data_IF_299294895872
#
_entry.id   IF_299294895872
#
_cell.length_a   1.000
_cell.length_b   1.000
_cell.length_c   1.000
_cell.angle_alpha   90.00
_cell.angle_beta   90.00
_cell.angle_gamma   90.00
#
_symmetry.space_group_name_H-M   'P 1'
#
loop_
_entity.id
_entity.type
_entity.pdbx_description
1 polymer ?
#
# COMPACT_ATOMS: atom_id res chain seq x y z
N UNK A 1 22.62 -19.82 11.01
CA UNK A 1 20.92 -19.56 10.91
C UNK A 1 20.91 -18.19 11.83
N UNK A 2 20.83 -17.03 11.05
CA UNK A 2 20.97 -15.39 11.25
C UNK A 2 19.28 -15.25 11.52
N UNK A 3 19.30 -15.05 13.22
CA UNK A 3 18.57 -14.24 14.40
C UNK A 3 18.16 -13.41 13.28
N UNK A 4 17.34 -13.07 12.70
CA UNK A 4 16.72 -11.19 12.03
C UNK A 4 16.36 -10.99 13.60
N UNK A 5 17.20 -9.77 14.31
CA UNK A 5 16.71 -8.62 15.34
C UNK A 5 15.40 -7.67 14.53
N UNK A 6 14.22 -8.51 15.82
CA UNK A 6 13.28 -7.85 15.64
C UNK A 6 13.00 -6.37 16.67
N UNK A 7 13.52 -5.70 16.62
CA UNK A 7 13.60 -4.36 17.01
C UNK A 7 12.07 -3.99 16.81
N UNK A 8 11.16 -3.48 17.97
CA UNK A 8 10.17 -3.82 17.78
C UNK A 8 9.41 -2.57 16.85
N UNK A 9 9.35 -2.22 15.91
CA UNK A 9 8.98 -1.23 15.13
C UNK A 9 7.53 -1.85 14.17
N UNK A 10 6.38 -0.95 14.55
CA UNK A 10 5.24 -1.35 14.03
C UNK A 10 5.43 -1.72 12.10
N UNK A 11 5.61 -2.90 12.16
CA UNK A 11 5.62 -3.54 10.82
C UNK A 11 5.06 -2.97 9.26
N UNK A 12 4.09 -2.35 9.73
CA UNK A 12 3.03 -1.72 9.03
C UNK A 12 3.25 -0.05 8.49
N UNK A 13 4.50 0.10 9.18
CA UNK A 13 5.18 1.81 8.73
C UNK A 13 6.72 1.50 8.58
N UNK A 14 7.12 0.90 7.42
CA UNK A 14 8.71 1.39 6.92
C UNK A 14 8.60 3.03 7.32
N UNK A 15 9.26 3.41 7.87
CA UNK A 15 9.92 5.19 8.39
C UNK A 15 10.36 5.84 6.68
N UNK A 16 10.04 5.14 5.38
CA UNK A 16 10.48 5.79 4.13
C UNK A 16 9.27 7.21 3.93
N UNK A 17 7.87 6.73 4.34
CA UNK A 17 6.66 7.51 3.94
C UNK A 17 6.86 8.82 4.79
N UNK A 18 6.53 9.62 3.97
CA UNK A 18 6.24 10.98 4.92
C UNK A 18 4.89 11.16 5.14
N UNK A 19 4.41 11.73 6.39
CA UNK A 19 3.11 11.93 6.95
C UNK A 19 1.88 11.91 5.82
N UNK A 20 2.46 12.82 4.96
CA UNK A 20 1.48 12.89 3.85
C UNK A 20 0.90 12.24 3.43
N UNK A 21 2.14 11.17 3.01
CA UNK A 21 1.66 9.88 1.81
C UNK A 21 0.56 9.09 2.57
N UNK A 22 1.17 8.96 4.24
CA UNK A 22 0.11 8.17 4.88
C UNK A 22 -0.78 8.52 5.15
N UNK A 23 -1.51 9.68 4.93
CA UNK A 23 -2.53 10.68 4.73
C UNK A 23 -3.37 10.42 3.36
N UNK A 24 -2.61 10.37 2.51
CA UNK A 24 -3.54 10.26 1.33
C UNK A 24 -3.44 8.70 1.26
N UNK A 25 -2.98 7.89 1.76
CA UNK A 25 -3.01 6.51 1.69
C UNK A 25 -4.48 6.19 2.41
N UNK A 26 -4.16 6.71 3.46
CA UNK A 26 -5.33 6.41 4.46
C UNK A 26 -7.00 6.77 3.74
N UNK A 27 -6.73 8.11 3.16
CA UNK A 27 -7.73 8.27 2.32
C UNK A 27 -8.26 7.12 0.93
N UNK A 28 -7.14 6.79 0.62
CA UNK A 28 -7.46 6.01 -0.22
C UNK A 28 -8.04 4.51 -0.51
N UNK A 29 -7.45 4.26 0.91
CA UNK A 29 -8.09 2.69 1.29
C UNK A 29 -9.40 2.80 2.20
N UNK A 30 -9.75 4.07 2.22
CA UNK A 30 -11.12 4.06 2.87
C UNK A 30 -12.28 3.86 1.63
N UNK A 31 -11.76 4.63 0.44
CA UNK A 31 -12.45 4.57 -0.74
C UNK A 31 -12.32 3.44 -1.78
N UNK A 32 -11.18 2.19 -1.57
CA UNK A 32 -11.17 1.18 -1.77
C UNK A 32 -12.03 0.57 -1.33
N UNK A 33 -12.08 0.27 0.33
CA UNK A 33 -12.99 -0.36 0.71
C UNK A 33 -14.47 -0.22 0.08
N UNK A 34 -14.66 0.98 -0.05
CA UNK A 34 -16.39 1.25 -0.59
C UNK A 34 -16.32 0.65 -2.08
N UNK A 35 -15.59 0.21 -2.65
CA UNK A 35 -15.46 -0.06 -3.93
C UNK A 35 -15.42 -1.92 -3.91
N UNK A 36 -14.96 -1.98 -2.55
CA UNK A 36 -15.05 -3.81 -1.80
C UNK A 36 -13.21 -4.09 -3.01
N UNK A 37 -12.72 -3.12 -2.82
CA UNK A 37 -11.31 -3.91 -3.01
C UNK A 37 -10.81 -3.94 -1.57
N UNK A 38 -9.91 -4.77 -2.14
CA UNK A 38 -8.72 -5.34 -0.63
C UNK A 38 -7.40 -4.46 -1.39
N UNK A 39 -6.68 -3.99 -0.13
CA UNK A 39 -5.62 -3.67 -0.67
C UNK A 39 -4.29 -3.50 -0.13
N UNK A 40 -3.15 -3.73 -0.26
CA UNK A 40 -1.71 -3.96 0.30
C UNK A 40 -0.54 -2.78 0.51
N UNK A 41 -0.30 -2.20 1.51
CA UNK A 41 0.80 -0.96 1.05
C UNK A 41 2.09 -1.76 0.97
N UNK A 42 2.68 -0.94 0.10
CA UNK A 42 4.92 -1.09 -0.10
C UNK A 42 4.73 -2.77 -0.69
N UNK A 43 3.89 -3.19 -1.51
CA UNK A 43 3.77 -4.32 -2.52
C UNK A 43 5.20 -4.15 -3.13
N UNK A 44 5.91 -5.55 -2.69
CA UNK A 44 7.12 -5.82 -3.45
C UNK A 44 7.34 -6.85 -4.19
N UNK A 45 7.19 -6.56 -5.80
CA UNK A 45 7.47 -6.83 -7.00
C UNK A 45 8.20 -7.81 -7.52
N UNK A 46 8.24 -9.00 -8.12
CA UNK A 46 9.37 -9.36 -9.23
C UNK A 46 10.46 -8.69 -9.68
N UNK A 47 10.48 -7.41 -10.52
CA UNK A 47 11.06 -6.86 -10.37
C UNK A 47 12.32 -6.03 -9.23
N UNK A 48 11.90 -6.16 -8.28
CA UNK A 48 12.43 -5.89 -6.92
C UNK A 48 11.84 -4.14 -6.96
N UNK A 49 10.92 -3.78 -7.70
CA UNK A 49 10.25 -2.66 -6.88
C UNK A 49 9.40 -2.94 -5.70
N UNK A 50 9.10 -2.04 -5.45
CA UNK A 50 8.04 -1.78 -4.41
C UNK A 50 6.92 -0.77 -4.79
N UNK A 51 5.60 -1.15 -4.91
CA UNK A 51 4.60 -0.13 -4.88
C UNK A 51 3.78 0.10 -4.14
N UNK A 52 3.60 1.18 -3.88
CA UNK A 52 3.37 2.34 -2.58
C UNK A 52 1.88 1.92 -2.39
N UNK A 53 1.00 1.23 -2.84
CA UNK A 53 -0.13 0.34 -3.09
C UNK A 53 -0.47 -0.04 -3.77
N UNK A 54 -0.78 -1.32 -3.44
CA UNK A 54 -1.18 -2.30 -4.42
C UNK A 54 -3.27 -2.90 -4.02
N UNK A 55 -3.93 -2.87 -5.24
CA UNK A 55 -5.51 -3.12 -4.95
C UNK A 55 -5.20 -4.47 -5.62
N UNK A 56 -6.77 -5.15 -5.15
CA UNK A 56 -7.02 -6.22 -5.55
C UNK A 56 -8.69 -6.34 -5.39
N UNK A 57 -9.18 -6.31 -6.84
CA UNK A 57 -11.02 -6.30 -6.66
C UNK A 57 -11.30 -7.25 -6.58
N UNK A 58 -12.66 -8.04 -6.13
CA UNK A 58 -13.10 -9.21 -6.16
C UNK A 58 -13.19 -10.18 -7.22
N UNK A 59 -13.10 -9.16 -8.52
CA UNK A 59 -13.07 -10.06 -9.79
C UNK A 59 -11.69 -10.75 -10.59
N UNK A 60 -10.84 -10.14 -9.26
CA UNK A 60 -9.31 -10.18 -9.32
C UNK A 60 -8.25 -9.53 -10.32
N UNK A 61 -9.11 -8.24 -10.24
CA UNK A 61 -8.44 -6.96 -11.35
C UNK A 61 -7.32 -6.24 -10.32
N UNK A 62 -5.75 -6.02 -11.07
CA UNK A 62 -5.51 -5.61 -9.55
C UNK A 62 -4.78 -4.06 -10.40
N UNK A 63 -4.62 -3.44 -9.47
CA UNK A 63 -4.25 -2.06 -9.36
C UNK A 63 -3.02 -1.88 -8.72
N UNK A 64 -2.05 -1.28 -9.22
CA UNK A 64 -0.93 -0.48 -8.59
C UNK A 64 -1.41 0.80 -8.57
N UNK A 65 -0.80 1.81 -7.40
CA UNK A 65 -1.42 3.23 -6.89
C UNK A 65 0.09 3.89 -6.34
N UNK A 66 0.71 4.55 -6.91
CA UNK A 66 1.50 5.62 -6.89
C UNK A 66 1.18 6.42 -6.02
N UNK A 67 1.79 6.92 -4.89
CA UNK A 67 1.61 7.80 -4.05
C UNK A 67 2.91 9.14 -4.01
N UNK A 68 2.02 10.54 -4.76
CA UNK A 68 3.47 11.89 -4.69
C UNK A 68 2.72 12.72 -4.05
N UNK A 69 3.39 13.09 -3.04
CA UNK A 69 3.04 14.22 -2.46
C UNK A 69 3.92 15.44 -2.61
N UNK A 70 4.81 15.64 -3.87
CA UNK A 70 4.93 17.27 -4.38
C UNK A 70 5.11 16.47 -5.79
N UNK A 71 5.68 17.94 -6.58
CA UNK A 71 6.11 17.70 -7.46
C UNK A 71 7.57 17.52 -8.00
N UNK A 72 8.57 17.34 -7.25
CA UNK A 72 9.78 17.13 -6.83
C UNK A 72 9.66 15.66 -6.93
N UNK A 73 9.13 14.80 -5.99
CA UNK A 73 8.53 13.41 -5.69
C UNK A 73 8.56 12.94 -7.37
N UNK A 74 7.34 13.57 -8.28
CA UNK A 74 7.25 13.01 -9.25
C UNK A 74 8.49 12.98 -10.45
N UNK A 75 8.85 14.22 -10.19
CA UNK A 75 9.65 14.14 -11.11
C UNK A 75 11.32 13.64 -11.23
N UNK A 76 11.35 12.89 -9.74
CA UNK A 76 12.31 12.29 -9.50
C UNK A 76 12.20 10.61 -10.16
N UNK A 77 11.34 10.51 -10.30
CA UNK A 77 10.34 8.99 -10.24
C UNK A 77 10.78 8.79 -11.84
N UNK A 78 11.33 8.63 -12.46
CA UNK A 78 11.16 8.00 -13.94
C UNK A 78 10.76 6.06 -14.09
N UNK A 79 10.79 6.12 -13.32
CA UNK A 79 10.87 4.43 -13.18
C UNK A 79 9.27 3.83 -13.15
N UNK A 80 8.16 4.90 -12.50
CA UNK A 80 7.06 4.30 -12.82
C UNK A 80 5.90 4.02 -13.75
N UNK A 81 6.97 3.94 -15.14
CA UNK A 81 6.04 3.07 -16.24
C UNK A 81 6.54 1.41 -15.88
N UNK A 82 7.54 1.13 -15.37
CA UNK A 82 7.54 -0.22 -15.42
C UNK A 82 6.49 -1.15 -14.50
N UNK A 83 6.05 -0.03 -13.32
CA UNK A 83 4.50 -0.95 -12.79
C UNK A 83 3.29 -1.15 -13.66
N UNK A 84 2.97 -0.91 -15.46
CA UNK A 84 2.34 -1.35 -16.20
C UNK A 84 2.39 -2.75 -16.13
N UNK A 85 3.56 -3.27 -16.48
CA UNK A 85 3.93 -4.86 -16.45
C UNK A 85 3.27 -5.54 -14.89
N UNK A 86 2.66 -4.89 -14.35
CA UNK A 86 1.87 -5.65 -12.71
C UNK A 86 0.72 -5.33 -12.86
N UNK A 87 0.09 -4.69 -13.20
CA UNK A 87 -1.19 -3.80 -12.70
C UNK A 87 -2.07 -3.94 -14.39
N UNK A 88 -3.24 -4.26 -13.58
CA UNK A 88 -4.47 -4.16 -15.04
C UNK A 88 -4.80 -2.71 -15.15
N UNK A 89 -4.71 -2.02 -14.32
CA UNK A 89 -4.37 -0.57 -14.22
C UNK A 89 -3.46 0.41 -13.35
N UNK A 90 -2.67 1.34 -13.64
CA UNK A 90 -1.95 2.08 -12.68
C UNK A 90 -2.66 3.59 -12.71
N UNK A 91 -2.12 3.97 -11.38
CA UNK A 91 -3.24 5.25 -10.84
C UNK A 91 -1.53 5.78 -10.41
N UNK A 92 -1.73 6.96 -10.14
CA UNK A 92 -1.26 7.90 -9.02
C UNK A 92 -2.51 8.56 -8.15
N UNK A 93 -1.60 8.92 -7.04
CA UNK A 93 -2.41 9.47 -5.88
C UNK A 93 -1.64 10.22 -5.13
N UNK A 94 -2.72 12.01 -5.11
CA UNK A 94 -1.96 13.00 -3.88
C UNK A 94 -3.03 13.46 -3.51
N UNK A 95 -2.98 14.87 -2.86
CA UNK A 95 -3.47 15.69 -2.58
C UNK A 95 -3.61 17.17 -3.17
N UNK A 96 -4.76 18.03 -2.62
CA UNK A 96 -4.58 18.71 -3.32
C UNK A 96 -3.37 20.08 -3.59
N UNK A 97 -2.93 20.06 -2.70
CA UNK A 97 -1.53 20.85 -2.78
C UNK A 97 -0.45 20.46 -4.08
N UNK A 98 -0.69 19.65 -4.51
CA UNK A 98 -0.02 19.05 -5.96
C UNK A 98 -0.83 19.65 -7.17
N UNK A 99 -0.54 20.22 -7.79
CA UNK A 99 -0.91 20.44 -9.39
C UNK A 99 -1.37 18.97 -10.34
N UNK A 100 -2.58 18.80 -10.29
CA UNK A 100 -3.01 17.64 -11.55
C UNK A 100 -2.69 17.57 -12.76
N UNK A 101 -2.32 18.40 -13.43
CA UNK A 101 -1.79 18.40 -14.37
C UNK A 101 -0.32 18.25 -15.30
N UNK A 102 0.56 17.69 -13.92
CA UNK A 102 1.54 17.14 -14.25
C UNK A 102 1.41 15.63 -14.12
N UNK A 103 0.74 15.07 -13.48
CA UNK A 103 0.66 13.46 -14.06
C UNK A 103 -0.28 13.43 -15.51
N UNK A 104 0.21 12.09 -15.61
CA UNK A 104 0.37 11.80 -17.63
C UNK A 104 -1.16 11.39 -17.33
N UNK A 105 -1.65 11.61 -18.82
CA UNK A 105 -3.09 11.42 -19.28
C UNK A 105 -3.55 9.88 -19.50
N UNK A 106 -2.23 9.42 -19.28
CA UNK A 106 -2.93 8.13 -19.79
C UNK A 106 -2.80 7.17 -18.31
N UNK A 107 -2.51 7.37 -17.19
CA UNK A 107 -2.56 6.88 -15.77
C UNK A 107 -3.91 7.24 -14.97
N UNK A 108 -5.01 6.63 -14.52
CA UNK A 108 -5.41 7.26 -13.25
C UNK A 108 -5.47 8.15 -12.38
N UNK A 109 -5.71 8.80 -11.87
CA UNK A 109 -5.75 9.80 -10.68
C UNK A 109 -6.59 9.91 -9.84
N UNK A 110 -6.87 9.64 -8.53
CA UNK A 110 -6.83 10.03 -7.23
C UNK A 110 -6.51 11.45 -6.62
N UNK A 111 -7.22 12.14 -5.91
CA UNK A 111 -7.45 12.84 -4.97
C UNK A 111 -8.11 12.47 -3.40
N UNK A 112 -6.65 13.00 -2.68
CA UNK A 112 -7.07 12.40 -1.21
C UNK A 112 -7.13 13.44 -0.23
N UNK A 113 -7.59 13.41 0.77
CA UNK A 113 -7.66 14.41 1.83
C UNK A 113 -7.19 14.05 3.26
N UNK A 114 -7.13 12.37 2.84
CA UNK A 114 -6.74 11.49 4.57
C UNK A 114 -8.43 11.07 4.48
N UNK A 115 -9.15 11.60 4.85
CA UNK A 115 -10.47 11.27 5.41
C UNK A 115 -11.43 10.61 4.56
N UNK A 116 -11.27 10.67 3.20
CA UNK A 116 -11.26 9.96 2.16
C UNK A 116 -10.34 10.10 0.47
N UNK A 117 -11.39 9.57 -0.48
CA UNK A 117 -10.72 9.60 -1.94
C UNK A 117 -11.56 10.04 -2.53
N UNK A 118 -11.61 10.61 -3.77
CA UNK A 118 -12.17 10.24 -5.40
C UNK A 118 -11.24 10.14 -6.22
N UNK A 119 -11.85 9.99 -7.62
CA UNK A 119 -11.24 9.19 -9.09
C UNK A 119 -11.08 10.75 -9.34
N UNK A 120 -9.94 11.31 -9.74
CA UNK A 120 -10.52 12.82 -10.42
C UNK A 120 -10.19 12.23 -11.96
N UNK A 121 -9.62 11.04 -12.38
CA UNK A 121 -9.53 10.11 -13.54
C UNK A 121 -9.69 8.65 -13.60
N UNK A 122 -9.92 7.91 -14.36
CA UNK A 122 -10.04 6.67 -14.51
C UNK A 122 -8.87 6.07 -15.30
N UNK A 123 -7.93 5.17 -14.72
CA UNK A 123 -6.79 4.03 -15.21
C UNK A 123 -8.14 3.41 -16.80
N UNK A 124 -6.81 3.21 -17.65
CA UNK A 124 -6.81 3.05 -18.68
C UNK A 124 -6.76 0.99 -18.59
N UNK A 125 -7.14 0.51 -18.95
CA UNK A 125 -7.27 -0.88 -18.79
C UNK A 125 -5.86 -1.48 -19.48
N UNK A 126 -4.96 -2.34 -18.75
CA UNK A 126 -3.84 -2.91 -19.56
C UNK A 126 -3.58 -4.17 -18.94
N UNK A 127 -4.60 -5.07 -19.86
CA UNK A 127 -5.29 -6.37 -19.34
C UNK A 127 -3.88 -7.42 -18.91
N UNK A 128 -3.57 -7.80 -17.45
CA UNK A 128 -2.06 -8.68 -17.05
C UNK A 128 -2.36 -10.03 -18.11
N UNK A 129 -1.39 -10.45 -18.33
CA UNK A 129 -1.18 -11.91 -19.11
C UNK A 129 -1.54 -13.09 -17.83
N UNK A 130 -1.85 -14.21 -18.26
CA UNK A 130 -1.82 -14.85 -17.16
C UNK A 130 -1.13 -15.36 -16.10
N UNK A 131 -0.20 -15.49 -16.25
CA UNK A 131 1.15 -15.65 -15.63
C UNK A 131 2.07 -14.81 -14.70
N UNK A 132 1.58 -13.66 -15.66
CA UNK A 132 1.40 -11.78 -14.73
C UNK A 132 0.74 -11.81 -13.44
N UNK A 133 -0.32 -12.15 -13.81
CA UNK A 133 -2.03 -12.42 -12.68
C UNK A 133 -1.11 -13.01 -11.74
N UNK A 134 -1.46 -14.32 -12.29
CA UNK A 134 -0.71 -15.47 -10.72
C UNK A 134 0.21 -15.08 -10.05
N UNK A 135 1.58 -13.92 -10.24
CA UNK A 135 2.61 -14.12 -9.77
C UNK A 135 2.31 -12.65 -8.53
N UNK A 136 1.64 -11.78 -9.61
CA UNK A 136 1.05 -10.68 -8.65
C UNK A 136 0.41 -11.26 -7.61
N UNK A 137 -0.56 -11.94 -8.07
CA UNK A 137 -2.23 -11.81 -6.74
C UNK A 137 -1.10 -12.96 -5.48
N UNK A 138 -0.58 -14.09 -6.17
CA UNK A 138 0.37 -15.17 -5.01
C UNK A 138 1.49 -13.80 -4.19
N UNK A 139 2.58 -12.89 -4.91
CA UNK A 139 2.72 -11.56 -4.19
C UNK A 139 2.24 -11.29 -3.22
N UNK A 140 0.60 -10.48 -4.02
CA UNK A 140 -0.29 -10.14 -3.08
C UNK A 140 -1.00 -10.70 -2.03
N UNK A 141 -1.23 -12.13 -1.71
CA UNK A 141 -1.42 -12.95 -0.69
C UNK A 141 -0.75 -12.74 0.27
N UNK A 142 0.42 -13.46 -0.07
CA UNK A 142 1.42 -13.82 0.69
C UNK A 142 1.94 -12.79 1.43
N UNK A 143 2.13 -11.32 1.23
CA UNK A 143 2.39 -9.63 1.71
C UNK A 143 1.00 -9.81 2.98
N UNK A 144 -0.11 -9.76 2.18
CA UNK A 144 -1.32 -10.02 3.12
C UNK A 144 -1.26 -10.74 4.36
N UNK A 145 -1.55 -11.95 4.06
CA UNK A 145 -1.08 -13.06 5.15
C UNK A 145 0.02 -12.94 6.09
N UNK A 146 1.62 -13.06 5.53
CA UNK A 146 2.54 -12.59 6.66
C UNK A 146 2.32 -11.22 7.83
N UNK A 147 1.49 -9.95 7.16
CA UNK A 147 1.68 -8.92 7.75
C UNK A 147 0.60 -8.97 8.86
N UNK A 148 -1.08 -10.05 8.47
CA UNK A 148 -1.80 -10.46 9.07
C UNK A 148 -1.66 -11.07 10.89
N UNK A 149 -0.59 -12.01 10.17
CA UNK A 149 0.25 -12.91 11.20
C UNK A 149 1.05 -12.36 12.43
N UNK A 150 2.01 -11.06 11.54
CA UNK A 150 2.76 -10.54 12.58
C UNK A 150 2.10 -9.39 13.65
N UNK A 151 0.79 -8.87 13.39
CA UNK A 151 -0.10 -8.27 13.90
C UNK A 151 -1.08 -8.96 14.54
N UNK A 152 -1.42 -10.31 14.21
CA UNK A 152 -1.92 -11.41 15.45
C UNK A 152 -0.36 -11.59 16.93
N UNK A 153 0.60 -11.53 16.48
CA UNK A 153 1.79 -11.62 17.39
C UNK A 153 2.08 -10.22 18.08
N UNK A 154 1.87 -9.43 17.40
CA UNK A 154 1.96 -7.88 18.17
C UNK A 154 1.01 -7.90 19.62
N UNK A 155 -0.95 -8.15 19.34
CA UNK A 155 -1.61 -8.07 19.83
C UNK A 155 -1.78 -9.31 21.16
N UNK A 156 -1.20 -10.72 20.44
CA UNK A 156 -1.15 -11.69 21.49
C UNK A 156 0.18 -10.90 22.83
N UNK A 157 0.99 -10.46 22.61
CA UNK A 157 2.04 -10.09 23.47
C UNK A 157 1.74 -9.07 24.26
N UNK A 158 0.71 -8.18 24.05
CA UNK A 158 -0.01 -7.11 25.04
C UNK A 158 -0.81 -7.28 26.52
N UNK A 159 -1.52 -8.47 25.82
CA UNK A 159 -2.42 -9.28 26.91
C UNK A 159 -1.48 -9.76 27.98
N UNK A 160 0.28 -10.57 27.77
CA UNK A 160 0.81 -11.03 28.97
C UNK A 160 1.51 -10.51 29.75
N UNK A 161 2.06 -8.95 29.39
CA UNK A 161 2.49 -7.71 29.93
C UNK A 161 1.75 -7.68 31.46
N UNK A 162 0.23 -7.67 31.13
CA UNK A 162 -0.79 -7.40 32.28
C UNK A 162 -0.82 -7.86 33.43
N UNK A 163 -0.19 -8.92 33.83
CA UNK A 163 -0.37 -9.86 35.10
C UNK A 163 -0.09 -8.79 36.70
N UNK A 164 -0.57 -8.45 37.33
CA UNK A 164 -0.67 -7.95 38.72
C UNK A 164 0.76 -8.44 39.40
N UNK A 165 1.42 -7.80 39.53
CA UNK A 165 2.69 -8.46 40.93
C UNK A 165 1.69 -8.40 41.76
N UNK A 166 0.83 -9.23 42.07
CA UNK A 166 0.35 -9.80 43.80
C UNK A 166 1.80 -9.54 44.65
N UNK A 167 2.32 -8.51 45.22
CA UNK A 167 3.54 -8.23 46.53
C UNK A 167 2.48 -9.39 47.33
N UNK A 168 3.61 -10.13 48.11
CA UNK A 168 3.17 -10.74 48.96
C UNK A 168 3.95 -9.65 50.56
N UNK A 169 3.16 -9.48 50.49
CA UNK A 169 3.48 -8.45 52.18
C UNK A 169 3.35 -9.73 53.15
N UNK A 170 4.42 -9.29 54.25
CA UNK A 170 5.02 -9.90 55.58
C UNK A 170 5.17 -8.34 56.29
#
# INVERSE_FOLDING_TARGET
MTLLNIAGGNALIDGRQSARAMMVRKGLQILLQDMRMVSVPELVLSSGRRADLAALSPKGELWVIEIKTSIEDFRVDRKWPEYRAFCDRLFFATHKDVPLDIFPQDCGLFLSDGFGAHVVRDAPEHRLAPAGRKAVTLAFARAAAHRLMLAEWASGRSDDDSSPDEGLGE
#
